data_IF_675670035478
#
_entry.id   IF_675670035478
#
_cell.length_a   1.000
_cell.length_b   1.000
_cell.length_c   1.000
_cell.angle_alpha   90.00
_cell.angle_beta   90.00
_cell.angle_gamma   90.00
#
_symmetry.space_group_name_H-M   'P 1'
#
loop_
_entity.id
_entity.type
_entity.pdbx_description
1 polymer ?
#
# COMPACT_ATOMS: atom_id res chain seq x y z
N UNK A 1 9.85 9.92 8.86
CA UNK A 1 10.25 8.60 9.17
C UNK A 1 10.95 7.82 8.84
N UNK A 2 11.54 6.99 10.01
CA UNK A 2 12.68 6.39 9.95
C UNK A 2 12.28 4.91 9.05
N UNK A 3 13.44 4.35 8.69
CA UNK A 3 13.70 3.30 7.82
C UNK A 3 12.92 1.95 8.91
N UNK A 4 11.94 1.55 8.45
CA UNK A 4 11.08 0.23 9.21
C UNK A 4 10.17 0.81 9.93
N UNK A 5 10.08 2.46 10.11
CA UNK A 5 8.51 2.59 10.60
C UNK A 5 7.34 2.52 9.92
N UNK A 6 6.61 1.89 10.94
CA UNK A 6 5.30 1.94 10.21
C UNK A 6 4.36 2.95 10.67
N UNK A 7 3.60 3.56 10.04
CA UNK A 7 2.95 4.56 10.28
C UNK A 7 1.26 4.69 9.64
N UNK A 8 0.18 4.55 10.74
CA UNK A 8 -1.14 4.20 10.84
C UNK A 8 -1.98 6.21 10.43
N UNK A 9 -2.42 6.30 9.41
CA UNK A 9 -3.05 7.08 9.22
C UNK A 9 -4.55 7.11 8.96
N UNK A 10 -5.34 7.60 10.15
CA UNK A 10 -6.43 7.37 10.33
C UNK A 10 -6.90 9.10 10.50
N UNK A 11 -8.40 8.78 10.29
CA UNK A 11 -9.67 10.05 10.27
C UNK A 11 -10.85 9.75 9.92
N UNK A 12 -11.51 10.88 9.63
CA UNK A 12 -12.90 10.44 9.08
C UNK A 12 -13.16 10.48 7.63
N UNK A 13 -14.27 10.35 6.70
CA UNK A 13 -14.03 10.11 5.82
C UNK A 13 -14.11 11.78 4.84
N UNK A 14 -13.09 11.68 4.02
CA UNK A 14 -12.91 13.21 3.45
C UNK A 14 -11.89 14.06 4.43
N UNK A 15 -10.94 13.38 5.61
CA UNK A 15 -10.34 13.80 6.31
C UNK A 15 -8.94 14.20 5.34
N UNK A 16 -9.02 13.47 4.09
CA UNK A 16 -7.26 13.80 3.03
C UNK A 16 -6.53 13.01 3.12
N UNK A 17 -7.04 11.16 3.85
CA UNK A 17 -6.02 9.87 4.20
C UNK A 17 -5.62 9.64 2.41
N UNK A 18 -6.58 9.34 1.76
CA UNK A 18 -5.88 8.94 0.57
C UNK A 18 -5.12 9.82 -0.34
N UNK A 19 -5.48 10.91 -0.36
CA UNK A 19 -4.75 12.04 -1.15
C UNK A 19 -3.17 12.13 -0.30
N UNK A 20 -3.06 12.26 1.04
CA UNK A 20 -1.78 12.12 1.76
C UNK A 20 -0.93 10.91 1.44
N UNK A 21 -1.73 9.93 1.13
CA UNK A 21 -1.23 8.70 0.49
C UNK A 21 -0.77 8.39 -1.01
N UNK A 22 -1.69 8.73 -2.30
CA UNK A 22 -1.18 9.54 -3.21
C UNK A 22 0.04 10.43 -3.73
N UNK A 23 0.14 10.99 -2.42
CA UNK A 23 1.51 11.90 -2.48
C UNK A 23 2.43 11.43 -2.39
N UNK A 24 2.36 10.52 -1.20
CA UNK A 24 3.50 9.42 -0.29
C UNK A 24 3.89 8.49 -1.40
N UNK A 25 3.12 8.29 -2.41
CA UNK A 25 3.50 7.13 -3.43
C UNK A 25 3.34 8.04 -4.57
N UNK A 26 4.27 8.88 -4.68
CA UNK A 26 3.85 9.96 -6.04
C UNK A 26 3.00 9.82 -7.02
N UNK A 27 2.04 9.80 -6.77
CA UNK A 27 0.62 9.54 -8.14
C UNK A 27 0.35 10.61 -8.12
N UNK A 28 0.26 11.86 -7.25
CA UNK A 28 -0.02 13.22 -7.70
C UNK A 28 1.45 13.70 -6.78
N UNK A 29 1.33 15.27 -7.60
CA UNK A 29 2.20 16.17 -7.07
C UNK A 29 1.57 17.13 -6.13
N UNK A 30 2.65 17.95 -5.19
CA UNK A 30 2.03 18.63 -4.32
C UNK A 30 2.58 20.27 -5.03
N UNK A 31 0.84 20.75 -4.67
CA UNK A 31 0.47 22.26 -5.22
C UNK A 31 1.66 23.22 -4.94
N UNK A 32 1.85 22.84 -3.23
CA UNK A 32 2.62 23.81 -2.74
C UNK A 32 3.44 23.26 -1.60
N UNK A 33 4.63 23.35 -1.11
CA UNK A 33 5.60 22.93 0.19
C UNK A 33 6.50 22.39 -0.76
N UNK A 34 7.02 20.91 0.39
CA UNK A 34 7.64 20.55 -0.08
C UNK A 34 7.47 18.74 0.47
N UNK A 35 8.00 18.24 -0.52
CA UNK A 35 7.92 16.09 0.26
C UNK A 35 8.93 15.92 -0.41
N UNK A 36 9.89 15.17 0.47
CA UNK A 36 10.91 14.46 0.52
C UNK A 36 10.73 13.04 0.80
N UNK A 37 11.36 12.54 0.26
CA UNK A 37 11.83 10.90 -0.03
C UNK A 37 12.91 10.23 -0.28
N UNK A 38 13.38 9.46 1.31
CA UNK A 38 14.60 9.17 0.87
C UNK A 38 15.60 10.17 0.27
N UNK A 39 15.40 11.41 0.81
CA UNK A 39 16.28 12.18 0.70
C UNK A 39 16.45 13.52 -0.48
N UNK A 40 15.48 12.26 -1.07
CA UNK A 40 14.99 13.20 -2.87
C UNK A 40 13.64 13.87 -2.90
N UNK A 41 13.65 14.77 -3.37
CA UNK A 41 12.44 16.07 -3.72
C UNK A 41 11.73 15.21 -4.85
N UNK A 42 10.34 14.83 -3.96
CA UNK A 42 9.56 13.81 -4.69
C UNK A 42 8.29 14.75 -5.91
N UNK A 43 8.43 15.85 -6.08
CA UNK A 43 8.40 16.36 -7.50
C UNK A 43 9.47 16.40 -8.21
N UNK A 44 10.33 16.71 -8.00
CA UNK A 44 11.19 15.84 -9.16
C UNK A 44 11.75 15.01 -9.37
N UNK A 45 12.01 14.17 -8.66
CA UNK A 45 12.66 12.91 -8.87
C UNK A 45 11.91 11.67 -8.48
N UNK A 46 10.71 11.64 -9.32
CA UNK A 46 9.59 10.39 -9.57
C UNK A 46 10.08 9.30 -10.01
N UNK A 47 10.70 9.55 -11.02
CA UNK A 47 11.24 8.33 -12.05
C UNK A 47 12.24 7.42 -11.08
N UNK A 48 13.14 8.33 -10.54
CA UNK A 48 14.02 7.58 -9.37
C UNK A 48 13.11 6.88 -7.99
N UNK A 49 12.14 7.59 -7.78
CA UNK A 49 11.65 7.26 -6.16
C UNK A 49 10.12 6.34 -6.95
N UNK A 50 9.59 5.82 -7.97
CA UNK A 50 8.33 4.95 -8.01
C UNK A 50 9.08 3.75 -7.94
N UNK A 51 10.32 3.12 -8.30
CA UNK A 51 10.75 1.66 -7.96
C UNK A 51 10.54 1.13 -6.76
N UNK A 52 11.19 2.48 -5.54
CA UNK A 52 11.46 2.03 -4.18
C UNK A 52 9.65 2.21 -3.96
N UNK A 53 8.72 2.41 -4.06
CA UNK A 53 7.47 2.80 -3.31
C UNK A 53 6.26 1.16 -3.71
N UNK A 54 6.23 1.00 -3.35
CA UNK A 54 4.98 -0.18 -3.11
C UNK A 54 3.72 0.59 -3.31
N UNK A 55 2.94 0.59 -3.97
CA UNK A 55 1.26 1.31 -3.69
C UNK A 55 -0.15 0.14 -4.10
N UNK A 56 -0.46 0.02 -2.88
CA UNK A 56 -1.95 -0.12 -3.65
C UNK A 56 -3.11 1.09 -2.88
N UNK A 57 -3.71 1.30 -4.20
CA UNK A 57 -4.68 2.10 -3.72
C UNK A 57 -5.93 1.46 -3.51
N UNK A 58 -6.86 2.34 -3.05
CA UNK A 58 -8.33 2.13 -2.79
C UNK A 58 -9.22 0.92 -3.93
N UNK A 59 -9.15 1.61 -4.62
CA UNK A 59 -9.53 -0.01 -5.94
C UNK A 59 -8.14 -0.77 -6.80
N UNK A 60 -8.09 -1.91 -6.55
CA UNK A 60 -7.27 -2.53 -7.00
C UNK A 60 -6.17 -1.96 -8.19
N UNK A 61 -6.55 -1.56 -9.01
CA UNK A 61 -6.07 -1.55 -10.51
C UNK A 61 -5.58 -2.52 -10.86
N UNK A 62 -6.31 -3.16 -11.29
CA UNK A 62 -6.06 -4.37 -11.74
C UNK A 62 -6.73 -4.56 -13.52
N UNK A 63 -6.26 -5.09 -14.52
CA UNK A 63 -6.95 -4.77 -15.67
C UNK A 63 -7.58 -5.82 -15.58
N UNK A 64 -9.02 -5.98 -15.92
CA UNK A 64 -10.03 -7.13 -15.97
C UNK A 64 -10.01 -8.16 -16.51
N UNK A 65 -9.82 -7.84 -17.65
CA UNK A 65 -9.84 -8.92 -18.73
C UNK A 65 -8.34 -10.10 -18.92
N UNK A 66 -7.58 -9.44 -18.04
CA UNK A 66 -6.02 -10.25 -17.88
C UNK A 66 -5.97 -11.15 -16.82
N UNK A 67 -5.81 -12.02 -17.20
CA UNK A 67 -5.37 -13.21 -15.65
C UNK A 67 -4.58 -12.57 -14.60
N UNK A 68 -4.98 -13.31 -13.49
CA UNK A 68 -3.84 -13.20 -12.36
C UNK A 68 -2.29 -12.96 -12.40
N UNK A 69 -1.93 -14.27 -13.34
CA UNK A 69 -0.94 -14.44 -13.71
C UNK A 69 0.29 -12.96 -14.87
N UNK A 70 -0.92 -13.06 -15.88
CA UNK A 70 -1.35 -11.48 -17.00
C UNK A 70 -0.92 -10.53 -15.75
N UNK A 71 -1.76 -10.38 -15.39
CA UNK A 71 -1.57 -8.95 -14.00
C UNK A 71 -0.53 -8.33 -13.45
N UNK A 72 0.26 -9.71 -13.38
CA UNK A 72 1.20 -9.58 -12.59
C UNK A 72 2.78 -9.49 -13.16
N UNK A 73 2.77 -10.00 -14.48
CA UNK A 73 3.64 -10.04 -15.68
C UNK A 73 4.00 -9.22 -16.39
N UNK A 74 2.95 -8.55 -16.60
CA UNK A 74 2.53 -7.36 -17.15
C UNK A 74 3.59 -5.97 -16.40
N UNK A 75 3.48 -5.56 -14.37
CA UNK A 75 4.11 -5.10 -13.73
C UNK A 75 5.43 -5.59 -13.84
N UNK A 76 5.97 -6.65 -14.14
CA UNK A 76 7.03 -7.43 -14.20
C UNK A 76 8.08 -6.94 -15.08
N UNK A 77 7.53 -6.75 -16.11
CA UNK A 77 7.46 -6.14 -17.41
C UNK A 77 8.00 -4.53 -17.34
N UNK A 78 7.03 -3.77 -16.21
CA UNK A 78 7.43 -2.54 -16.73
C UNK A 78 8.51 -2.35 -15.45
N UNK A 79 8.31 -2.68 -14.28
CA UNK A 79 9.69 -3.07 -13.63
C UNK A 79 11.35 -3.95 -13.93
N UNK A 80 11.31 -3.94 -15.37
CA UNK A 80 12.64 -4.99 -15.95
C UNK A 80 12.69 -6.30 -15.05
N UNK A 81 11.97 -6.85 -13.93
CA UNK A 81 12.07 -7.79 -13.56
C UNK A 81 11.44 -9.57 -14.30
N UNK A 82 12.21 -10.52 -13.85
CA UNK A 82 11.61 -11.51 -14.59
C UNK A 82 10.45 -12.15 -14.39
N UNK A 83 9.80 -12.93 -15.27
CA UNK A 83 8.20 -13.11 -15.43
C UNK A 83 8.30 -13.99 -14.33
N UNK A 84 9.70 -14.83 -13.32
CA UNK A 84 9.26 -15.79 -12.62
C UNK A 84 8.91 -15.45 -11.40
N UNK A 85 9.14 -13.95 -10.78
CA UNK A 85 8.46 -13.26 -10.17
C UNK A 85 6.57 -12.78 -9.94
N UNK A 86 6.49 -13.06 -10.87
CA UNK A 86 4.42 -13.08 -10.91
C UNK A 86 4.24 -14.63 -10.06
N UNK A 87 4.72 -15.77 -10.73
CA UNK A 87 4.65 -16.78 -10.08
C UNK A 87 4.62 -16.79 -8.19
N UNK A 88 6.27 -16.04 -8.02
CA UNK A 88 6.30 -16.15 -6.71
C UNK A 88 5.72 -15.43 -5.65
N UNK A 89 4.96 -13.97 -6.35
CA UNK A 89 4.44 -13.22 -5.92
C UNK A 89 2.61 -13.50 -5.58
N UNK A 90 2.16 -14.49 -6.72
CA UNK A 90 0.88 -15.47 -6.63
C UNK A 90 0.84 -16.83 -5.67
N UNK A 91 1.93 -17.06 -5.27
CA UNK A 91 1.92 -17.70 -3.96
C UNK A 91 2.44 -17.29 -2.79
N UNK A 92 3.08 -16.15 -2.69
CA UNK A 92 3.09 -15.46 -1.22
C UNK A 92 1.85 -14.78 -0.93
N UNK A 93 1.01 -14.48 -2.16
CA UNK A 93 -0.49 -13.59 -1.67
C UNK A 93 -1.36 -14.88 -1.56
N UNK A 94 -1.48 -16.44 -2.11
CA UNK A 94 -2.10 -17.31 -1.36
C UNK A 94 -3.05 -17.73 -2.88
N UNK A 95 -3.04 -16.78 -3.76
CA UNK A 95 -3.79 -16.91 -5.12
C UNK A 95 -3.42 -17.33 -5.97
N UNK A 96 -2.30 -18.19 -5.93
CA UNK A 96 -1.48 -19.35 -7.02
C UNK A 96 -2.77 -20.00 -7.95
N UNK A 97 -3.16 -20.90 -7.37
CA UNK A 97 -4.31 -21.30 -7.54
C UNK A 97 -5.41 -20.34 -8.92
N UNK A 98 -5.43 -19.26 -8.77
CA UNK A 98 -6.01 -18.70 -9.62
C UNK A 98 -5.33 -17.80 -11.27
N UNK A 99 -4.04 -18.54 -11.27
CA UNK A 99 -2.92 -17.68 -12.02
C UNK A 99 -3.54 -17.64 -13.01
N UNK A 100 -4.82 -18.76 -13.80
CA UNK A 100 -4.87 -18.42 -15.37
C UNK A 100 -6.72 -17.57 -15.30
N UNK A 101 -7.18 -17.54 -14.06
CA UNK A 101 -8.39 -17.39 -13.64
C UNK A 101 -8.24 -15.45 -14.02
N UNK A 102 -9.36 -14.88 -15.52
CA UNK A 102 -9.44 -13.25 -15.41
C UNK A 102 -9.29 -12.72 -14.31
N UNK A 103 -9.05 -11.73 -13.68
CA UNK A 103 -8.88 -10.77 -12.76
C UNK A 103 -10.47 -10.22 -12.39
N UNK A 104 -11.01 -9.88 -13.47
CA UNK A 104 -12.78 -9.41 -13.61
C UNK A 104 -13.58 -11.05 -12.46
N UNK A 105 -13.64 -12.09 -12.79
CA UNK A 105 -13.84 -13.38 -12.15
C UNK A 105 -13.87 -13.64 -10.76
N UNK A 106 -12.33 -13.08 -10.40
CA UNK A 106 -11.85 -13.07 -8.97
C UNK A 106 -12.82 -12.99 -8.14
N UNK A 107 -13.11 -13.70 -6.70
CA UNK A 107 -13.53 -12.33 -5.54
C UNK A 107 -13.14 -11.33 -5.20
N UNK A 108 -13.21 -10.26 -4.19
CA UNK A 108 -13.13 -8.97 -4.15
C UNK A 108 -11.56 -9.19 -3.01
N UNK A 109 -11.87 -10.36 -2.23
CA UNK A 109 -10.59 -10.24 -1.33
C UNK A 109 -9.56 -11.35 -2.30
N UNK A 110 -9.83 -11.90 -2.74
CA UNK A 110 -8.47 -12.34 -4.04
C UNK A 110 -8.17 -11.36 -5.20
N UNK A 111 -9.26 -10.71 -5.34
CA UNK A 111 -8.56 -9.15 -6.15
C UNK A 111 -7.98 -7.98 -5.34
N UNK A 112 -8.21 -7.96 -4.12
CA UNK A 112 -7.32 -7.83 -3.18
C UNK A 112 -6.29 -8.01 -2.94
N UNK A 113 -5.78 -9.52 -2.69
CA UNK A 113 -4.61 -10.38 -2.65
C UNK A 113 -4.28 -9.96 -3.93
N UNK A 114 -3.97 -9.97 -5.24
CA UNK A 114 -3.76 -9.71 -6.25
C UNK A 114 -3.08 -8.45 -6.37
N UNK A 115 -4.33 -7.58 -5.94
CA UNK A 115 -3.42 -6.30 -5.58
C UNK A 115 -2.51 -6.18 -5.05
N UNK A 116 -2.28 -6.66 -3.86
CA UNK A 116 -0.86 -6.40 -3.00
C UNK A 116 -0.22 -7.33 -3.42
N UNK A 117 -0.07 -8.21 -4.36
CA UNK A 117 0.89 -9.34 -4.96
C UNK A 117 1.49 -8.72 -5.95
N UNK A 118 1.31 -7.45 -6.68
CA UNK A 118 0.96 -6.44 -7.60
C UNK A 118 2.27 -5.01 -6.85
N UNK A 119 1.51 -4.62 -5.43
CA UNK A 119 2.55 -3.88 -4.89
C UNK A 119 3.63 -4.35 -4.14
N UNK A 120 4.04 -5.87 -4.57
CA UNK A 120 5.04 -6.28 -3.71
C UNK A 120 5.82 -6.87 -4.60
N UNK A 121 5.52 -6.18 -5.61
CA UNK A 121 6.44 -7.28 -7.15
C UNK A 121 7.89 -7.02 -6.77
N UNK A 122 8.59 -5.31 -6.64
CA UNK A 122 9.32 -4.99 -6.72
C UNK A 122 10.21 -4.55 -5.81
N UNK A 123 9.87 -5.48 -4.52
CA UNK A 123 10.52 -5.50 -3.28
C UNK A 123 10.39 -4.27 -2.57
N UNK A 124 9.36 -3.28 -2.40
CA UNK A 124 9.87 -1.85 -1.72
C UNK A 124 9.81 -1.81 -1.08
N UNK A 125 10.99 -0.42 -0.58
CA UNK A 125 11.64 0.08 0.42
C UNK A 125 10.23 1.04 1.39
N UNK A 126 9.32 1.62 0.82
CA UNK A 126 8.08 1.80 1.26
C UNK A 126 6.83 1.45 0.87
N UNK A 127 6.14 0.65 1.11
CA UNK A 127 4.67 0.40 1.48
C UNK A 127 3.95 1.40 1.93
N UNK A 128 3.11 1.85 0.49
CA UNK A 128 1.74 2.63 0.93
C UNK A 128 0.67 2.09 0.71
N UNK A 129 -0.70 1.91 1.25
CA UNK A 129 -1.51 1.17 1.59
C UNK A 129 -2.77 1.72 1.99
N UNK A 130 -3.57 1.79 0.84
CA UNK A 130 -4.96 2.73 0.84
C UNK A 130 -6.19 1.90 1.42
N UNK A 131 -6.60 1.39 2.73
CA UNK A 131 -7.54 0.70 3.52
C UNK A 131 -7.41 -0.77 2.35
N UNK A 132 -6.19 -1.34 3.03
CA UNK A 132 -6.10 -2.54 2.29
C UNK A 132 -7.03 -3.69 2.51
N UNK A 133 -7.16 -3.60 4.33
CA UNK A 133 -8.43 -4.46 4.94
C UNK A 133 -9.38 -4.45 4.53
N UNK A 134 -9.98 -3.35 3.58
CA UNK A 134 -11.72 -3.51 3.35
C UNK A 134 -12.53 -4.57 2.63
N UNK A 135 -11.30 -5.71 1.96
CA UNK A 135 -11.64 -6.70 1.38
C UNK A 135 -11.09 -7.67 1.77
N UNK A 136 -10.21 -8.15 2.75
CA UNK A 136 -9.68 -9.22 3.20
C UNK A 136 -9.97 -9.70 4.28
N UNK A 137 -10.48 -11.15 4.35
CA UNK A 137 -10.84 -12.19 5.71
C UNK A 137 -9.70 -11.82 6.55
N UNK A 138 -9.75 -12.75 7.91
CA UNK A 138 -8.98 -12.72 8.93
C UNK A 138 -7.72 -13.26 8.54
N UNK A 139 -7.88 -14.65 7.74
CA UNK A 139 -6.10 -14.81 7.09
C UNK A 139 -5.09 -13.66 6.54
N UNK A 140 -6.22 -12.99 5.51
CA UNK A 140 -5.23 -11.96 4.77
C UNK A 140 -5.14 -10.80 5.51
N UNK A 141 -5.57 -10.63 6.58
CA UNK A 141 -4.99 -10.06 7.44
C UNK A 141 -4.00 -10.11 8.30
N UNK A 142 -3.82 -11.40 8.80
CA UNK A 142 -2.24 -12.32 8.97
C UNK A 142 -1.23 -12.27 8.01
N UNK A 143 -1.66 -12.16 7.04
CA UNK A 143 -0.94 -12.47 6.07
C UNK A 143 -0.15 -10.84 5.49
N UNK A 144 -1.22 -9.88 5.85
CA UNK A 144 -0.48 -8.43 5.57
C UNK A 144 -0.02 -8.17 6.70
N UNK A 145 0.10 -8.48 8.21
CA UNK A 145 1.38 -8.87 8.73
C UNK A 145 2.18 -9.03 8.78
N UNK A 146 2.29 -10.29 8.21
CA UNK A 146 3.58 -11.48 7.78
C UNK A 146 4.23 -10.64 7.22
N UNK A 147 3.87 -10.30 6.13
CA UNK A 147 4.70 -9.13 4.72
C UNK A 147 4.69 -8.04 5.16
N UNK A 148 4.48 -7.51 5.82
CA UNK A 148 5.08 -5.96 6.49
C UNK A 148 5.99 -5.97 6.89
N UNK A 149 6.64 -7.35 7.75
CA UNK A 149 7.72 -7.83 8.15
C UNK A 149 8.71 -6.55 9.06
N UNK A 150 9.85 -6.04 8.36
CA UNK A 150 10.50 -4.82 9.02
C UNK A 150 10.36 -4.01 7.89
N UNK A 151 9.82 -3.74 7.20
CA UNK A 151 9.42 -2.58 6.12
C UNK A 151 9.06 -1.60 6.25
N UNK A 152 9.28 -0.62 5.79
CA UNK A 152 8.69 1.12 6.09
C UNK A 152 7.05 0.84 5.55
N UNK A 153 6.43 0.95 6.47
CA UNK A 153 4.64 0.88 5.76
C UNK A 153 4.10 2.54 6.03
N UNK A 154 3.35 3.11 5.46
CA UNK A 154 2.17 4.06 5.53
C UNK A 154 0.91 3.49 4.79
N UNK A 155 -0.22 3.08 6.29
CA UNK A 155 -1.60 2.32 5.73
C UNK A 155 -2.29 3.65 6.20
N UNK A 156 -3.08 3.55 5.17
CA UNK A 156 -4.64 4.39 5.98
C UNK A 156 -5.87 3.02 6.28
N UNK A 157 -6.68 3.55 7.40
CA UNK A 157 -6.95 2.29 7.81
C UNK A 157 -8.35 2.54 8.71
N UNK A 158 -9.39 2.20 8.84
CA UNK A 158 -10.47 2.62 10.17
C UNK A 158 -9.94 1.33 11.22
N UNK A 159 -9.50 0.20 10.51
CA UNK A 159 -9.10 -0.84 11.66
C UNK A 159 -8.40 -0.41 12.79
N UNK A 160 -8.31 -0.20 14.01
CA UNK A 160 -7.05 0.50 15.09
C UNK A 160 -6.64 -1.02 15.02
N UNK A 161 -7.48 -2.34 15.42
CA UNK A 161 -6.79 -3.67 15.41
C UNK A 161 -5.80 -3.60 14.71
N UNK A 162 -5.90 -3.77 13.62
CA UNK A 162 -5.27 -4.12 12.28
C UNK A 162 -3.41 -3.32 12.47
N UNK A 163 -4.18 -2.04 12.84
CA UNK A 163 -2.73 -0.63 13.04
C UNK A 163 -1.96 -1.32 14.16
N UNK A 164 -2.42 -1.61 15.36
CA UNK A 164 -1.65 -2.57 16.58
C UNK A 164 -1.29 -3.86 16.18
N UNK A 165 -1.87 -4.34 15.40
CA UNK A 165 -1.10 -5.83 15.18
C UNK A 165 0.30 -5.64 14.12
N UNK A 166 -0.13 -4.79 13.60
CA UNK A 166 0.85 -4.44 12.84
C UNK A 166 2.26 -3.15 13.11
N UNK A 167 1.99 -3.18 14.54
CA UNK A 167 3.04 -1.97 15.36
C UNK A 167 2.72 -0.88 14.85
N UNK A 168 1.88 -0.65 14.08
CA UNK A 168 1.82 1.33 13.55
C UNK A 168 1.66 1.93 14.78
N UNK A 169 2.29 3.38 14.57
CA UNK A 169 2.20 4.02 15.03
C UNK A 169 1.14 5.03 14.68
N UNK A 170 0.34 5.42 15.16
CA UNK A 170 -0.94 6.25 14.91
C UNK A 170 -0.98 7.33 14.78
N UNK A 171 -1.41 7.86 13.67
CA UNK A 171 -1.36 9.65 13.13
C UNK A 171 -3.02 10.20 12.73
N UNK A 172 -3.41 10.81 13.57
CA UNK A 172 -5.04 11.30 13.25
C UNK A 172 -4.93 12.14 12.04
N UNK A 173 -5.65 12.27 11.00
CA UNK A 173 -5.67 13.17 9.99
C UNK A 173 -6.91 13.90 10.11
N UNK A 174 -7.22 15.28 10.06
CA UNK A 174 -8.23 15.58 10.32
C UNK A 174 -7.93 17.36 8.99
N UNK A 175 -9.69 17.10 8.38
CA UNK A 175 -9.37 18.18 7.43
C UNK A 175 -7.97 19.11 6.81
N UNK A 176 -7.10 17.63 6.36
CA UNK A 176 -5.62 18.16 5.63
C UNK A 176 -4.72 18.18 6.66
N UNK A 177 -5.11 18.21 7.62
CA UNK A 177 -3.99 18.31 9.20
C UNK A 177 -3.36 17.17 9.65
N UNK A 178 -2.25 17.11 9.67
CA UNK A 178 -1.67 16.15 10.90
C UNK A 178 -2.07 16.14 12.18
N UNK A 179 -2.57 15.75 13.16
CA UNK A 179 -3.12 16.09 14.24
C UNK A 179 -2.13 14.74 15.29
N UNK A 180 -1.06 15.33 15.95
CA UNK A 180 0.05 14.25 16.51
C UNK A 180 -0.96 14.07 18.15
N UNK A 181 -1.29 12.70 17.93
CA UNK A 181 -1.84 12.70 19.69
C UNK A 181 -0.96 12.32 20.72
N UNK A 182 0.38 13.12 20.45
CA UNK A 182 1.53 12.68 21.69
C UNK A 182 0.92 14.58 22.57
N UNK A 183 0.09 15.37 21.89
CA UNK A 183 -0.47 16.68 22.37
C UNK A 183 -1.15 16.77 22.93
N UNK A 184 -2.35 15.56 22.67
CA UNK A 184 -4.17 15.41 23.48
C UNK A 184 -3.51 15.08 25.01
N UNK A 185 -2.48 14.38 25.75
CA UNK A 185 -2.38 13.89 26.75
C UNK A 185 -2.82 15.42 27.65
N UNK A 186 -4.14 16.02 28.00
CA UNK A 186 -4.25 16.50 29.06
C UNK A 186 -5.16 17.07 28.19
N UNK A 187 -6.73 17.07 28.49
CA UNK A 187 -7.55 17.06 30.07
C UNK A 187 -8.44 16.21 30.00
N UNK A 188 -8.62 15.97 31.69
CA UNK A 188 -9.38 15.37 32.00
C UNK A 188 -10.55 16.34 33.43
#
# INVERSE_FOLDING_TARGET
>A
MAAGERVAVVGGNGAGKTTLLRLLATVVRPDSGELRLFGLDAARRRAELRPRIGWLAHQPGLYPALTALENLEFFCTLHGLPRSRAGECLALLGVAADARRPAAELSRGRQQRLALARSLLHDPELWVLDEPDSSLDAEGRQLLSRLAGDRTLVIATHDRELAATLGARLVELREGRLVDRESVRVLK
#
